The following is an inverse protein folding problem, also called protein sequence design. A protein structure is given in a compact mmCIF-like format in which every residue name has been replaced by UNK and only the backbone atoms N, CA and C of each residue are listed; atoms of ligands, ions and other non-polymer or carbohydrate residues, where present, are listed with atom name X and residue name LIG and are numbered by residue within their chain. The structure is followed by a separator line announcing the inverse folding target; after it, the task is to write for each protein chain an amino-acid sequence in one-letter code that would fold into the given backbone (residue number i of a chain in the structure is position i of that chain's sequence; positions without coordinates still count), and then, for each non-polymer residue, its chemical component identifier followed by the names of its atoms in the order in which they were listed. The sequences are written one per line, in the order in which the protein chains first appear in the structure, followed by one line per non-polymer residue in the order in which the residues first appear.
data_IF_145897185970
#
_entry.id   IF_145897185970
#
_cell.length_a   1.000
_cell.length_b   1.000
_cell.length_c   1.000
_cell.angle_alpha   90.00
_cell.angle_beta   90.00
_cell.angle_gamma   90.00
#
_symmetry.space_group_name_H-M   'P 1'
#
loop_
_entity.id
_entity.type
_entity.pdbx_description
1 polymer ?
#
# COMPACT_ATOMS: atom_id res chain seq x y z
N UNK A 1 -15.90 20.01 0.70
CA UNK A 1 -14.79 20.49 -0.41
C UNK A 1 -13.34 20.40 0.22
N UNK A 2 -13.14 20.75 1.74
CA UNK A 2 -11.62 20.72 1.82
C UNK A 2 -10.89 19.36 2.12
N UNK A 3 -12.03 18.19 2.60
CA UNK A 3 -11.11 17.10 1.95
C UNK A 3 -10.51 17.13 0.66
N UNK A 4 -11.11 17.65 -0.09
CA UNK A 4 -10.36 17.08 -1.75
C UNK A 4 -9.48 17.77 -2.12
N UNK A 5 -9.34 19.20 -1.49
CA UNK A 5 -8.07 20.06 -1.59
C UNK A 5 -6.91 19.88 -0.63
N UNK A 6 -7.09 18.45 0.65
CA UNK A 6 -6.50 18.13 1.49
C UNK A 6 -5.74 17.20 0.47
N UNK A 7 -6.43 15.96 -0.10
CA UNK A 7 -5.99 15.13 -0.90
C UNK A 7 -5.53 15.23 -1.85
N UNK A 8 -5.86 16.50 -2.60
CA UNK A 8 -5.06 16.71 -3.27
C UNK A 8 -3.74 17.45 -3.44
N UNK A 9 -3.37 18.17 -2.22
CA UNK A 9 -2.18 18.90 -1.72
C UNK A 9 -1.47 17.84 -1.49
N UNK A 10 -1.81 17.08 -0.49
CA UNK A 10 -0.52 15.68 -0.11
C UNK A 10 -0.70 14.76 -1.37
N UNK A 11 -1.20 14.83 -2.44
CA UNK A 11 -0.96 13.75 -3.51
C UNK A 11 0.08 14.61 -4.38
N UNK A 12 -0.30 15.74 -5.00
CA UNK A 12 0.20 16.80 -5.86
C UNK A 12 1.88 17.31 -5.42
N UNK A 13 1.50 17.83 -3.98
CA UNK A 13 2.47 18.64 -3.03
C UNK A 13 2.15 19.87 -3.25
N UNK A 14 1.34 20.71 -4.08
CA UNK A 14 0.61 22.15 -4.17
C UNK A 14 -0.43 22.20 -4.85
N UNK A 15 -1.11 22.95 -4.27
CA UNK A 15 -2.54 23.59 -4.98
C UNK A 15 -2.67 24.90 -4.52
N UNK A 16 -3.02 26.16 -5.51
CA UNK A 16 -4.06 27.21 -5.97
C UNK A 16 -5.42 27.02 -5.25
N UNK A 17 -5.54 27.73 -3.81
CA UNK A 17 -6.36 27.90 -3.56
C UNK A 17 -7.11 29.57 -2.61
N UNK A 18 -7.71 29.63 -1.93
CA UNK A 18 -8.22 31.20 -1.24
C UNK A 18 -7.66 30.99 0.03
N UNK A 19 -6.88 32.32 0.16
CA UNK A 19 -5.99 32.41 2.10
C UNK A 19 -7.03 31.80 3.36
N UNK A 20 -8.22 31.93 3.34
CA UNK A 20 -8.56 31.43 4.28
C UNK A 20 -8.94 29.91 4.28
N UNK A 21 -9.51 29.50 2.82
CA UNK A 21 -9.37 27.54 2.53
C UNK A 21 -7.91 27.01 2.78
N UNK A 22 -6.75 28.00 2.73
CA UNK A 22 -5.24 27.66 2.77
C UNK A 22 -5.16 27.68 4.70
N UNK A 23 -5.50 28.32 5.22
CA UNK A 23 -5.66 28.31 6.67
C UNK A 23 -6.00 27.22 6.98
N UNK A 24 -7.06 26.80 7.13
CA UNK A 24 -8.24 25.56 7.43
C UNK A 24 -7.02 24.03 6.64
N UNK A 25 -7.14 24.01 5.64
CA UNK A 25 -6.16 22.89 4.63
C UNK A 25 -4.99 22.52 5.42
N UNK A 26 -4.50 23.49 6.50
CA UNK A 26 -2.82 23.44 6.71
C UNK A 26 -2.88 22.71 7.66
N UNK A 27 -4.42 23.27 8.95
CA UNK A 27 -4.06 21.95 10.14
C UNK A 27 -4.81 21.39 9.95
N UNK A 28 -5.14 20.38 8.93
CA UNK A 28 -5.87 18.97 8.78
C UNK A 28 -4.37 18.46 7.62
N UNK A 29 -3.54 19.06 6.97
CA UNK A 29 -2.90 18.65 6.47
C UNK A 29 -1.73 18.19 7.25
N UNK A 30 -1.13 19.26 8.50
CA UNK A 30 0.01 19.15 9.46
C UNK A 30 -0.55 17.67 10.16
N UNK A 31 -1.80 17.79 10.95
CA UNK A 31 -2.06 16.76 11.70
C UNK A 31 -1.94 15.32 10.92
N UNK A 32 -2.29 15.09 9.73
CA UNK A 32 -2.52 13.91 8.56
C UNK A 32 -0.58 13.67 8.64
N UNK A 33 -0.01 14.73 8.50
CA UNK A 33 2.00 14.35 8.08
C UNK A 33 2.14 14.34 10.00
N UNK A 34 1.90 14.43 10.76
CA UNK A 34 2.21 14.79 12.38
C UNK A 34 2.10 13.12 12.41
N UNK A 35 0.85 12.40 12.05
CA UNK A 35 0.33 11.03 12.33
C UNK A 35 1.71 9.91 11.48
N UNK A 36 1.56 10.57 10.22
CA UNK A 36 2.77 9.95 9.10
C UNK A 36 4.08 9.98 9.84
N UNK A 37 4.73 10.71 10.50
CA UNK A 37 5.96 10.80 10.81
C UNK A 37 6.17 10.09 12.52
N UNK A 38 4.99 10.07 13.24
CA UNK A 38 4.95 9.43 14.19
C UNK A 38 5.20 7.79 14.26
N UNK A 39 4.26 7.14 12.77
CA UNK A 39 4.02 5.55 12.69
C UNK A 39 4.82 5.43 11.64
N UNK A 40 5.96 5.90 10.82
CA UNK A 40 6.65 5.36 9.66
C UNK A 40 7.64 4.25 9.69
N UNK A 41 8.08 4.57 11.09
CA UNK A 41 9.51 3.29 11.20
C UNK A 41 8.76 1.76 12.12
N UNK A 42 7.36 2.29 12.43
CA UNK A 42 6.52 1.13 13.30
C UNK A 42 6.27 0.05 12.35
N UNK A 43 7.36 -0.74 12.46
CA UNK A 43 7.23 -2.06 11.60
C UNK A 43 8.02 -3.22 12.57
N UNK A 44 6.90 -4.31 12.70
CA UNK A 44 7.56 -5.69 13.34
C UNK A 44 8.65 -6.37 12.32
N UNK A 45 9.21 -6.69 12.49
CA UNK A 45 10.10 -8.32 11.73
C UNK A 45 9.45 -9.52 12.78
N UNK A 46 8.45 -10.25 11.35
CA UNK A 46 8.01 -11.40 11.76
C UNK A 46 8.65 -12.42 10.94
N UNK A 47 9.01 -13.21 11.67
CA UNK A 47 9.53 -14.80 10.94
C UNK A 47 7.87 -16.04 10.17
N UNK A 48 7.95 -15.87 8.93
CA UNK A 48 6.59 -16.63 8.74
C UNK A 48 7.12 -17.94 8.03
N UNK A 49 6.43 -19.21 8.65
CA UNK A 49 6.79 -20.70 7.28
C UNK A 49 6.24 -20.11 5.85
N UNK A 50 6.98 -20.02 4.80
CA UNK A 50 6.47 -19.64 4.11
C UNK A 50 6.37 -21.00 3.15
N UNK A 51 5.65 -21.48 2.16
CA UNK A 51 5.67 -22.86 1.01
C UNK A 51 6.18 -22.29 -0.08
N UNK A 52 7.36 -22.53 -0.30
CA UNK A 52 7.95 -22.40 -1.85
C UNK A 52 7.87 -23.53 -2.52
N UNK A 53 7.42 -23.25 -3.75
CA UNK A 53 7.57 -24.61 -4.73
C UNK A 53 8.90 -24.63 -4.92
N UNK A 54 9.08 -26.20 -4.60
CA UNK A 54 10.41 -26.37 -5.10
C UNK A 54 11.17 -26.59 -6.96
N UNK A 55 12.05 -26.23 -6.83
CA UNK A 55 12.29 -26.13 -8.18
C UNK A 55 13.73 -27.24 -8.86
N UNK A 56 13.76 -27.59 -9.93
CA UNK A 56 14.92 -28.25 -10.66
C UNK A 56 15.74 -27.48 -11.00
N UNK A 57 16.53 -28.20 -11.19
CA UNK A 57 18.03 -28.08 -11.42
C UNK A 57 17.73 -27.03 -13.16
N UNK A 58 16.76 -27.10 -13.68
CA UNK A 58 16.17 -26.17 -14.70
C UNK A 58 15.54 -25.08 -14.40
N UNK A 59 15.05 -24.90 -13.27
CA UNK A 59 14.02 -23.77 -12.92
C UNK A 59 12.76 -24.44 -12.75
N UNK A 60 12.16 -24.94 -12.98
CA UNK A 60 10.95 -25.79 -13.24
C UNK A 60 10.64 -26.23 -12.05
N UNK A 61 9.40 -25.83 -11.80
CA UNK A 61 8.47 -26.24 -10.81
C UNK A 61 8.29 -28.12 -10.28
N UNK A 62 9.40 -28.79 -9.22
CA UNK A 62 8.67 -30.19 -9.16
C UNK A 62 7.74 -30.59 -8.97
N UNK A 63 7.26 -31.64 -9.76
CA UNK A 63 5.50 -32.30 -9.60
C UNK A 63 5.92 -34.24 -9.01
N UNK A 64 4.95 -34.28 -8.14
CA UNK A 64 4.86 -35.75 -7.81
C UNK A 64 3.12 -36.24 -8.00
N UNK A 65 3.78 -37.35 -8.61
CA UNK A 65 2.40 -37.62 -8.66
C UNK A 65 1.53 -38.69 -7.66
N UNK A 66 0.60 -37.70 -7.43
CA UNK A 66 -0.44 -38.46 -6.03
C UNK A 66 -1.66 -38.68 -6.16
N UNK A 67 -2.17 -39.91 -6.54
CA UNK A 67 -3.58 -40.49 -6.87
C UNK A 67 -4.07 -39.96 -8.42
N UNK A 68 -3.03 -40.12 -9.03
CA UNK A 68 -3.09 -39.77 -10.47
C UNK A 68 -2.89 -38.44 -11.13
N UNK A 69 -3.34 -37.73 -9.91
CA UNK A 69 -3.10 -36.03 -10.37
C UNK A 69 -1.35 -35.60 -10.05
N UNK A 70 -1.04 -34.32 -10.91
CA UNK A 70 0.14 -34.02 -10.77
C UNK A 70 0.26 -33.13 -9.52
N UNK A 71 0.72 -32.86 -8.92
CA UNK A 71 0.80 -31.99 -7.37
C UNK A 71 2.42 -31.28 -7.39
N UNK A 72 2.10 -30.05 -7.43
CA UNK A 72 3.32 -29.37 -7.02
C UNK A 72 4.04 -29.60 -5.59
N UNK A 73 5.55 -29.94 -5.29
CA UNK A 73 6.05 -29.92 -4.10
C UNK A 73 6.39 -29.02 -3.43
N UNK A 74 5.80 -28.81 -2.35
CA UNK A 74 6.67 -27.53 -1.63
C UNK A 74 7.49 -27.86 -0.19
N UNK A 75 8.72 -26.87 0.07
CA UNK A 75 9.26 -26.55 1.02
C UNK A 75 8.49 -25.88 2.14
N UNK A 76 8.81 -25.87 3.08
CA UNK A 76 8.58 -24.66 4.40
C UNK A 76 10.02 -24.11 4.94
N UNK A 77 9.97 -23.16 4.23
CA UNK A 77 10.89 -21.98 4.12
C UNK A 77 10.66 -20.42 5.21
N UNK A 78 11.89 -20.81 6.58
CA UNK A 78 11.39 -19.67 7.13
C UNK A 78 11.97 -18.37 6.79
N UNK A 79 10.48 -17.55 6.43
CA UNK A 79 10.67 -16.01 5.69
C UNK A 79 10.62 -14.99 6.35
N UNK A 80 11.79 -14.31 6.97
CA UNK A 80 11.85 -12.69 7.37
C UNK A 80 10.31 -11.75 6.72
N UNK A 81 9.39 -11.63 6.93
CA UNK A 81 8.77 -10.45 6.24
C UNK A 81 8.21 -9.20 7.27
N UNK A 82 7.80 -8.47 6.96
CA UNK A 82 7.84 -6.93 8.00
C UNK A 82 6.74 -6.30 7.58
N UNK A 83 5.94 -6.69 9.01
CA UNK A 83 4.56 -6.96 9.01
C UNK A 83 4.22 -4.90 9.80
N UNK A 84 3.22 -4.53 9.28
CA UNK A 84 2.86 -3.02 9.79
C UNK A 84 2.29 -3.49 11.65
N UNK A 85 3.09 -2.34 12.18
CA UNK A 85 2.48 -2.33 13.84
C UNK A 85 1.16 -2.50 13.78
N UNK A 86 0.25 -2.57 14.68
CA UNK A 86 -1.17 -2.14 14.74
C UNK A 86 -1.80 -0.40 15.06
N UNK A 87 -0.80 0.12 15.41
CA UNK A 87 -0.95 1.30 15.80
C UNK A 87 -0.64 1.61 14.06
N UNK A 88 0.37 1.70 13.45
CA UNK A 88 0.18 1.80 12.28
C UNK A 88 -0.94 1.90 11.32
N UNK A 89 -1.34 0.83 11.15
CA UNK A 89 -2.15 0.20 10.63
C UNK A 89 -3.55 1.43 11.23
N UNK A 90 -3.45 1.65 12.42
CA UNK A 90 -5.05 2.49 13.05
C UNK A 90 -4.68 3.74 12.49
N UNK A 91 -3.41 4.02 12.65
CA UNK A 91 -3.22 6.22 12.21
C UNK A 91 -3.47 6.04 10.45
N UNK A 92 -3.26 4.90 9.55
CA UNK A 92 -3.62 4.94 7.92
C UNK A 92 -4.92 4.73 7.99
N UNK A 93 -5.98 4.24 8.53
CA UNK A 93 -7.35 4.27 9.01
C UNK A 93 -7.50 5.69 9.19
N UNK A 94 -7.23 6.46 10.21
CA UNK A 94 -7.66 7.76 10.93
C UNK A 94 -7.62 8.61 9.38
N UNK A 95 -6.14 8.10 8.94
CA UNK A 95 -5.84 9.21 7.60
C UNK A 95 -7.22 9.06 6.28
N UNK A 96 -7.39 7.56 6.02
CA UNK A 96 -8.09 7.27 5.13
C UNK A 96 -9.73 7.98 5.30
N UNK A 97 -9.82 8.28 6.67
CA UNK A 97 -11.50 9.11 7.20
C UNK A 97 -11.17 10.68 6.42
N UNK A 98 -9.92 10.88 6.31
CA UNK A 98 -9.93 12.25 5.87
C UNK A 98 -9.35 12.84 4.12
N UNK A 99 -8.78 11.39 3.68
CA UNK A 99 -8.68 11.49 2.27
C UNK A 99 -9.08 10.50 1.46
N UNK A 100 -9.17 10.85 0.44
CA UNK A 100 -9.59 10.30 -0.76
C UNK A 100 -8.71 9.50 -2.20
N UNK A 101 -9.14 7.60 -1.99
CA UNK A 101 -8.29 7.31 -2.91
C UNK A 101 -8.46 8.19 -3.92
N UNK A 102 -7.29 7.73 -4.96
CA UNK A 102 -6.88 8.32 -6.36
C UNK A 102 -6.95 7.24 -6.72
N UNK A 103 -7.85 7.11 -8.16
CA UNK A 103 -7.59 6.09 -9.19
C UNK A 103 -6.78 7.04 -10.65
N UNK A 104 -5.13 6.23 -10.32
CA UNK A 104 -4.24 6.79 -12.00
C UNK A 104 -4.35 5.47 -12.99
N UNK A 105 -4.86 6.77 -14.44
CA UNK A 105 -4.76 5.95 -14.99
C UNK A 105 -3.62 6.49 -16.10
N UNK A 106 -2.85 5.32 -16.44
CA UNK A 106 -1.39 5.45 -17.46
C UNK A 106 -1.86 5.57 -18.66
N UNK A 107 -0.81 6.49 -19.13
CA UNK A 107 -1.48 7.21 -20.26
C UNK A 107 -1.22 6.13 -21.04
N UNK A 108 -0.63 5.60 -21.56
CA UNK A 108 0.05 3.93 -22.51
C UNK A 108 -1.16 3.11 -22.51
N UNK A 109 -2.11 3.24 -21.36
CA UNK A 109 -3.39 2.28 -21.61
C UNK A 109 -4.50 2.94 -21.23
N UNK A 110 -4.79 3.91 -21.52
CA UNK A 110 -5.88 4.41 -21.11
C UNK A 110 -7.22 3.82 -22.24
N UNK A 111 -8.45 3.80 -21.62
CA UNK A 111 -9.18 2.99 -21.94
C UNK A 111 -9.20 1.69 -22.05
N UNK A 112 -8.17 0.91 -21.27
CA UNK A 112 -7.86 -0.11 -20.93
C UNK A 112 -8.25 -0.50 -19.13
N UNK A 113 -8.97 -1.77 -18.95
CA UNK A 113 -9.33 -1.95 -17.55
C UNK A 113 -8.02 -2.07 -16.93
N UNK A 114 -6.81 -2.86 -17.68
CA UNK A 114 -5.71 -3.37 -17.44
C UNK A 114 -4.72 -2.30 -17.10
N UNK A 115 -4.44 -1.50 -15.84
CA UNK A 115 -3.42 -0.77 -15.94
C UNK A 115 -3.61 0.37 -15.16
N UNK A 116 -5.50 0.55 -14.37
CA UNK A 116 -6.08 1.44 -14.06
C UNK A 116 -5.03 1.28 -12.16
N UNK A 117 -4.62 2.11 -11.68
CA UNK A 117 -4.29 1.47 -10.22
C UNK A 117 -4.89 2.75 -9.36
N UNK A 118 -5.61 2.08 -8.21
CA UNK A 118 -5.97 2.63 -7.00
C UNK A 118 -5.27 3.22 -6.03
N UNK A 119 -4.42 4.17 -5.91
CA UNK A 119 -3.74 4.93 -5.11
C UNK A 119 -4.27 5.44 -3.58
N UNK A 120 -3.84 4.85 -2.69
CA UNK A 120 -3.92 5.11 -1.39
C UNK A 120 -2.77 6.18 -1.23
N UNK A 121 -3.69 7.55 -1.32
CA UNK A 121 -3.02 8.77 -0.49
C UNK A 121 -2.37 8.48 0.98
N UNK A 122 -3.38 8.12 1.65
CA UNK A 122 -2.74 7.85 2.75
C UNK A 122 -1.35 7.03 2.96
N UNK A 123 -0.34 6.38 2.34
CA UNK A 123 0.72 5.53 1.93
C UNK A 123 1.55 6.72 1.49
N UNK A 124 1.24 7.48 1.03
CA UNK A 124 2.10 8.52 0.69
C UNK A 124 2.85 9.37 1.67
N UNK A 125 1.79 9.69 2.74
CA UNK A 125 1.96 10.85 3.61
C UNK A 125 3.06 9.72 4.39
#
# INVERSE_FOLDING_TARGET
MLRNQVTNLLYHGKIVTTEAKAKEIRRIAEHMIALGIREKDNVETVTVKAKVAQKDKDGKRVKKVVDGKKVTVFDEVDKEIKKEAPSRIHARRQMNKMLYGITEVPTTTAGKRKGTKTVDVASKV
#
